data_IF_445344269543
#
_entry.id   IF_445344269543
#
_cell.length_a   1.000
_cell.length_b   1.000
_cell.length_c   1.000
_cell.angle_alpha   90.00
_cell.angle_beta   90.00
_cell.angle_gamma   90.00
#
_symmetry.space_group_name_H-M   'P 1'
#
loop_
_entity.id
_entity.type
_entity.pdbx_description
1 polymer ?
#
# COMPACT_ATOMS: atom_id res chain seq x y z
N UNK A 1 -27.46 -32.28 -8.05
CA UNK A 1 -26.89 -30.28 -7.81
C UNK A 1 -28.20 -29.66 -7.81
N UNK A 2 -28.38 -28.55 -7.10
CA UNK A 2 -28.92 -27.59 -7.13
C UNK A 2 -28.78 -26.61 -8.53
N UNK A 3 -29.53 -26.41 -9.56
CA UNK A 3 -29.52 -26.16 -10.91
C UNK A 3 -29.42 -24.28 -10.37
N UNK A 4 -28.04 -24.02 -9.53
CA UNK A 4 -27.56 -22.66 -9.01
C UNK A 4 -27.20 -22.01 -10.95
N UNK A 5 -27.98 -20.70 -11.43
CA UNK A 5 -27.46 -19.84 -12.00
C UNK A 5 -26.94 -18.47 -11.88
N UNK A 6 -25.86 -18.30 -12.86
CA UNK A 6 -25.87 -16.35 -12.26
C UNK A 6 -27.13 -15.34 -12.09
N UNK A 7 -26.32 -14.69 -10.80
CA UNK A 7 -27.58 -13.48 -10.81
C UNK A 7 -27.40 -12.77 -12.01
N UNK A 8 -28.72 -12.00 -12.40
CA UNK A 8 -28.47 -11.08 -13.33
C UNK A 8 -27.34 -10.24 -13.21
N UNK A 9 -27.07 -9.13 -14.23
CA UNK A 9 -26.49 -8.44 -14.16
C UNK A 9 -26.92 -7.23 -13.53
N UNK A 10 -26.11 -6.39 -12.93
CA UNK A 10 -26.81 -5.06 -12.33
C UNK A 10 -26.78 -4.02 -13.14
N UNK A 11 -28.02 -3.02 -12.82
CA UNK A 11 -28.33 -2.18 -13.69
C UNK A 11 -26.43 -0.99 -13.92
N UNK A 12 -26.88 0.12 -14.93
CA UNK A 12 -25.64 0.92 -15.42
C UNK A 12 -25.15 1.84 -14.21
N UNK A 13 -26.30 2.61 -12.92
CA UNK A 13 -26.52 3.13 -12.23
C UNK A 13 -25.50 2.37 -11.16
N UNK A 14 -26.27 1.25 -10.68
CA UNK A 14 -25.08 0.13 -10.01
C UNK A 14 -23.74 -0.15 -10.22
N UNK A 15 -23.34 -0.36 -11.75
CA UNK A 15 -22.47 -0.44 -12.05
C UNK A 15 -21.48 -0.10 -11.59
N UNK A 16 -21.57 1.59 -12.36
CA UNK A 16 -20.83 3.02 -11.90
C UNK A 16 -20.74 2.89 -10.63
N UNK A 17 -21.43 2.84 -10.02
CA UNK A 17 -21.07 3.41 -8.04
C UNK A 17 -20.56 2.04 -7.51
N UNK A 18 -20.52 1.25 -7.65
CA UNK A 18 -19.45 0.23 -7.42
C UNK A 18 -18.19 0.09 -7.76
N UNK A 19 -18.20 0.23 -8.62
CA UNK A 19 -16.89 -0.13 -9.15
C UNK A 19 -15.77 1.30 -8.73
N UNK A 20 -16.41 2.66 -8.66
CA UNK A 20 -15.82 3.87 -8.45
C UNK A 20 -15.35 3.39 -6.64
N UNK A 21 -16.75 3.11 -6.03
CA UNK A 21 -16.13 2.63 -4.47
C UNK A 21 -14.83 1.74 -4.73
N UNK A 22 -15.14 0.74 -5.03
CA UNK A 22 -14.29 -0.31 -5.01
C UNK A 22 -12.72 0.12 -5.27
N UNK A 23 -12.71 0.94 -6.39
CA UNK A 23 -11.26 1.13 -7.37
C UNK A 23 -10.89 1.96 -6.67
N UNK A 24 -11.46 3.18 -6.14
CA UNK A 24 -10.82 4.40 -5.39
C UNK A 24 -11.37 5.13 -4.52
N UNK A 25 -12.34 4.10 -3.61
CA UNK A 25 -13.06 4.34 -2.15
C UNK A 25 -13.91 5.82 -2.03
N UNK A 26 -14.12 6.34 -3.24
CA UNK A 26 -14.61 7.38 -3.66
C UNK A 26 -16.52 6.79 -4.41
N UNK A 27 -17.47 7.77 -4.24
CA UNK A 27 -18.79 8.13 -5.09
C UNK A 27 -18.03 8.30 -6.18
N UNK A 28 -19.10 8.26 -7.87
CA UNK A 28 -18.47 8.74 -8.90
C UNK A 28 -19.52 10.24 -8.60
N UNK A 29 -19.03 11.40 -9.63
CA UNK A 29 -19.36 12.42 -9.64
C UNK A 29 -20.48 12.25 -10.14
N UNK A 30 -21.78 13.14 -10.59
CA UNK A 30 -22.60 13.38 -11.43
C UNK A 30 -22.41 13.34 -12.75
N UNK A 31 -21.65 13.83 -13.59
CA UNK A 31 -20.93 13.71 -14.53
C UNK A 31 -20.23 12.68 -15.07
N UNK A 32 -19.89 12.11 -13.96
CA UNK A 32 -19.16 10.60 -14.42
C UNK A 32 -20.40 9.68 -14.28
N UNK A 33 -21.27 9.78 -13.80
CA UNK A 33 -22.40 8.82 -14.36
C UNK A 33 -23.15 9.18 -15.11
N UNK A 34 -23.15 10.27 -15.46
CA UNK A 34 -24.37 10.87 -17.00
C UNK A 34 -23.40 10.62 -18.39
N UNK A 35 -22.25 10.79 -18.02
CA UNK A 35 -21.23 10.28 -19.10
C UNK A 35 -21.36 8.51 -19.09
N UNK A 36 -20.88 7.96 -18.63
CA UNK A 36 -20.95 6.38 -18.15
C UNK A 36 -22.24 5.97 -19.03
N UNK A 37 -23.41 6.67 -18.63
CA UNK A 37 -25.11 6.39 -18.59
C UNK A 37 -25.52 6.80 -20.81
N UNK A 38 -24.68 7.59 -20.99
CA UNK A 38 -24.64 8.55 -22.31
C UNK A 38 -23.81 7.45 -23.18
N UNK A 39 -23.32 6.10 -22.89
CA UNK A 39 -21.97 5.53 -23.44
C UNK A 39 -22.33 4.57 -23.78
N UNK A 40 -22.98 4.12 -24.99
CA UNK A 40 -23.69 3.22 -25.78
C UNK A 40 -22.71 2.08 -26.07
N UNK A 41 -21.21 2.73 -26.17
CA UNK A 41 -20.43 1.54 -27.17
C UNK A 41 -20.43 0.39 -25.82
N UNK A 42 -20.07 -0.89 -27.08
CA UNK A 42 -20.02 -2.15 -26.52
C UNK A 42 -18.63 -2.44 -25.06
N UNK A 43 -17.87 -1.30 -25.36
CA UNK A 43 -16.48 -1.04 -24.60
C UNK A 43 -16.87 0.11 -23.22
N UNK A 44 -18.15 0.47 -22.94
CA UNK A 44 -18.24 1.67 -22.00
C UNK A 44 -17.53 1.14 -20.59
N UNK A 45 -18.22 0.07 -20.24
CA UNK A 45 -17.74 -0.58 -18.75
C UNK A 45 -16.10 -0.57 -19.08
N UNK A 46 -15.52 -1.10 -19.65
CA UNK A 46 -14.11 -1.39 -19.90
C UNK A 46 -13.54 -0.54 -19.65
N UNK A 47 -13.73 0.96 -20.79
CA UNK A 47 -13.83 2.06 -20.32
C UNK A 47 -13.49 3.01 -18.91
N UNK A 48 -14.57 2.71 -18.26
CA UNK A 48 -14.82 2.96 -17.26
C UNK A 48 -13.85 2.63 -16.23
N UNK A 49 -13.28 1.27 -16.50
CA UNK A 49 -12.40 0.68 -15.33
C UNK A 49 -10.78 0.82 -16.08
N UNK A 50 -10.32 1.22 -17.31
CA UNK A 50 -9.41 1.29 -17.51
C UNK A 50 -9.17 3.21 -17.33
N UNK A 51 -10.14 3.86 -17.29
CA UNK A 51 -10.22 5.33 -16.49
C UNK A 51 -9.97 5.80 -15.03
N UNK A 52 -10.87 4.39 -14.10
CA UNK A 52 -11.14 4.16 -12.44
C UNK A 52 -9.46 3.76 -12.43
N UNK A 53 -8.84 2.86 -13.04
CA UNK A 53 -7.20 2.45 -12.73
C UNK A 53 -6.33 3.23 -13.02
N UNK A 54 -6.19 4.26 -14.12
CA UNK A 54 -5.47 5.51 -14.61
C UNK A 54 -5.70 6.42 -13.51
N UNK A 55 -6.49 6.07 -12.44
CA UNK A 55 -6.52 7.39 -11.03
C UNK A 55 -5.79 7.02 -10.37
N UNK A 56 -5.59 8.70 -9.38
CA UNK A 56 -4.42 8.85 -8.58
C UNK A 56 -5.16 8.30 -7.58
N UNK A 57 -6.48 8.34 -7.53
CA UNK A 57 -7.00 7.50 -6.38
C UNK A 57 -7.24 5.85 -6.40
N UNK A 58 -7.05 5.18 -7.26
CA UNK A 58 -7.14 3.73 -7.18
C UNK A 58 -6.02 3.09 -6.43
N UNK A 59 -4.69 4.34 -6.73
CA UNK A 59 -2.94 3.79 -6.08
C UNK A 59 -3.40 4.09 -4.70
N UNK A 60 -3.85 5.41 -4.33
CA UNK A 60 -3.94 5.39 -2.60
C UNK A 60 -4.78 4.90 -2.36
N UNK A 61 -5.74 4.19 -2.84
CA UNK A 61 -6.79 3.28 -2.08
C UNK A 61 -6.02 2.00 -1.87
N UNK A 62 -5.22 1.78 -2.87
CA UNK A 62 -4.60 0.18 -2.98
C UNK A 62 -3.13 0.39 -1.87
N UNK A 63 -2.88 1.61 -2.21
CA UNK A 63 -1.86 1.58 -1.35
C UNK A 63 -1.80 2.20 0.33
N UNK A 64 -3.29 2.21 0.49
CA UNK A 64 -3.52 1.93 2.08
C UNK A 64 -3.91 0.56 2.57
N UNK A 65 -4.39 -0.51 1.50
CA UNK A 65 -4.18 -1.75 2.60
C UNK A 65 -2.72 -2.16 2.29
N UNK A 66 -1.71 -2.13 1.41
CA UNK A 66 -0.64 -2.74 1.85
C UNK A 66 -0.02 -1.98 2.98
N UNK A 67 -0.14 -0.46 3.31
CA UNK A 67 0.17 0.38 4.48
C UNK A 67 -0.23 0.15 5.75
N UNK A 68 -1.49 -0.52 5.22
CA UNK A 68 -2.60 -0.94 6.83
C UNK A 68 -1.96 -2.85 6.94
N UNK A 69 -1.35 -3.73 5.77
CA UNK A 69 -0.87 -4.68 6.76
C UNK A 69 0.71 -4.48 6.80
N UNK A 70 1.42 -3.08 6.36
CA UNK A 70 2.59 -2.97 6.66
C UNK A 70 2.96 -2.49 8.09
N UNK A 71 1.54 -2.25 8.83
CA UNK A 71 1.85 -1.58 10.32
C UNK A 71 2.08 0.01 9.70
N UNK A 72 2.05 0.77 8.85
CA UNK A 72 2.12 2.20 8.72
C UNK A 72 1.92 3.03 9.73
N UNK A 73 2.44 3.95 10.15
CA UNK A 73 2.18 4.85 11.07
C UNK A 73 2.88 6.08 11.45
N UNK A 74 2.55 7.70 11.38
CA UNK A 74 3.17 8.60 11.19
C UNK A 74 3.86 8.57 12.78
N UNK A 75 3.69 7.70 13.72
CA UNK A 75 4.43 7.39 14.95
C UNK A 75 4.57 5.91 14.99
N UNK A 76 5.18 6.40 16.85
CA UNK A 76 5.51 4.94 16.60
C UNK A 76 5.16 3.94 17.68
N UNK A 77 3.78 4.36 18.26
CA UNK A 77 2.44 3.53 18.44
C UNK A 77 3.29 2.88 19.40
N UNK A 78 3.82 2.77 20.63
CA UNK A 78 4.32 1.72 21.34
C UNK A 78 4.77 2.32 22.93
N UNK A 79 4.51 4.10 22.89
CA UNK A 79 4.88 4.79 24.09
C UNK A 79 4.01 5.71 24.26
N UNK A 80 3.43 6.12 25.30
CA UNK A 80 3.21 7.24 26.13
C UNK A 80 3.41 8.50 25.40
N UNK A 81 4.48 9.07 24.91
CA UNK A 81 5.11 9.62 24.46
C UNK A 81 4.59 10.02 22.99
N UNK A 82 4.74 8.93 22.08
CA UNK A 82 4.01 8.31 20.90
C UNK A 82 4.82 8.86 19.91
N UNK A 83 5.90 9.22 20.07
CA UNK A 83 7.15 10.23 18.91
C UNK A 83 6.78 10.04 17.30
N UNK A 84 6.52 10.89 16.63
CA UNK A 84 6.11 10.98 15.24
C UNK A 84 7.61 11.00 14.77
N UNK A 85 7.19 10.06 13.50
CA UNK A 85 8.58 9.47 12.72
C UNK A 85 8.21 10.44 11.48
N UNK A 86 9.80 11.20 11.67
CA UNK A 86 9.59 12.58 11.01
C UNK A 86 9.83 12.54 9.53
N UNK A 87 9.91 10.92 9.07
CA UNK A 87 10.28 10.61 7.46
C UNK A 87 9.48 9.47 6.81
N UNK A 88 8.53 9.01 7.85
CA UNK A 88 7.52 8.05 7.00
C UNK A 88 6.69 7.53 6.25
N UNK A 89 6.03 9.52 5.85
CA UNK A 89 5.54 9.84 4.86
C UNK A 89 6.40 9.32 3.31
N UNK A 90 7.51 9.08 3.38
CA UNK A 90 8.64 8.64 2.24
C UNK A 90 8.28 6.98 1.69
N UNK A 91 7.96 6.39 3.21
CA UNK A 91 7.45 5.19 2.35
C UNK A 91 5.99 5.13 1.85
N UNK A 92 5.26 5.75 2.89
CA UNK A 92 3.86 5.69 2.44
C UNK A 92 3.63 6.07 0.56
N UNK A 93 4.34 7.24 0.68
CA UNK A 93 4.53 7.74 -0.85
C UNK A 93 5.30 6.93 -1.77
N UNK A 94 6.45 6.02 -1.57
CA UNK A 94 6.63 5.35 -2.28
C UNK A 94 5.53 4.19 -2.90
N UNK A 95 4.68 3.28 -1.19
CA UNK A 95 3.98 2.93 -1.59
C UNK A 95 2.53 3.12 -2.60
N UNK A 96 2.01 4.42 -2.84
CA UNK A 96 0.99 4.78 -3.27
C UNK A 96 2.02 4.74 -4.88
N UNK A 97 3.14 5.03 -5.27
CA UNK A 97 3.63 5.18 -5.95
C UNK A 97 3.71 4.26 -6.79
N UNK A 98 4.36 3.40 -6.39
CA UNK A 98 4.19 1.78 -6.71
C UNK A 98 2.97 0.82 -7.17
N UNK A 99 1.91 1.06 -6.36
CA UNK A 99 0.38 1.17 -6.64
C UNK A 99 0.27 1.70 -8.49
N UNK A 100 0.47 3.27 -8.30
CA UNK A 100 -0.02 3.50 -9.85
C UNK A 100 0.82 3.90 -10.73
N UNK A 101 1.93 3.20 -10.59
CA UNK A 101 2.97 2.71 -11.85
C UNK A 101 3.05 1.53 -12.29
N UNK A 102 2.23 0.43 -11.69
CA UNK A 102 2.07 -0.54 -11.78
C UNK A 102 3.07 -2.02 -11.79
N UNK A 103 3.77 -0.93 -9.93
CA UNK A 103 5.47 -2.14 -10.00
C UNK A 103 5.48 -3.48 -9.93
N UNK A 104 6.01 -4.16 -10.82
CA UNK A 104 5.92 -5.93 -10.40
C UNK A 104 5.53 -6.03 -8.94
N UNK A 105 4.99 -7.08 -8.67
CA UNK A 105 5.16 -7.51 -7.30
C UNK A 105 6.23 -8.14 -6.58
N UNK A 106 7.03 -8.82 -7.12
CA UNK A 106 8.19 -9.60 -6.93
C UNK A 106 9.25 -8.36 -6.76
N UNK A 107 9.43 -7.32 -7.65
CA UNK A 107 10.43 -6.29 -7.69
C UNK A 107 9.66 -5.24 -6.35
N UNK A 108 8.59 -5.11 -6.36
CA UNK A 108 7.87 -4.15 -5.03
C UNK A 108 8.21 -4.78 -3.44
N UNK A 109 8.48 -6.34 -3.37
CA UNK A 109 8.39 -6.77 -2.29
C UNK A 109 9.87 -6.90 -2.10
N UNK A 110 10.91 -7.47 -3.22
CA UNK A 110 12.11 -7.67 -2.95
C UNK A 110 12.46 -5.88 -2.63
N UNK A 111 12.18 -5.18 -3.02
CA UNK A 111 12.50 -3.26 -2.56
C UNK A 111 12.64 -3.22 -1.45
N UNK A 112 11.43 -3.75 -0.88
CA UNK A 112 11.04 -3.95 0.96
C UNK A 112 11.82 -4.36 1.47
N UNK A 113 12.70 -5.65 1.01
CA UNK A 113 13.07 -7.03 2.04
C UNK A 113 14.25 -6.27 2.20
N UNK A 114 14.76 -6.13 0.95
CA UNK A 114 16.71 -5.82 0.75
C UNK A 114 17.12 -4.78 -0.45
N UNK A 115 16.10 -3.29 -0.02
CA UNK A 115 16.22 -2.55 -0.65
C UNK A 115 17.55 -1.87 -0.65
N UNK A 116 18.47 -1.77 0.20
CA UNK A 116 19.87 -1.44 0.91
C UNK A 116 20.55 -2.10 0.33
N UNK A 117 20.34 -3.41 0.31
CA UNK A 117 21.38 -4.19 -0.36
C UNK A 117 21.35 -4.28 -1.94
N UNK A 118 20.26 -3.35 -2.51
CA UNK A 118 20.50 -3.78 -3.89
C UNK A 118 21.14 -2.15 -4.51
N UNK A 119 21.47 -1.89 -3.86
CA UNK A 119 22.51 -0.20 -3.84
C UNK A 119 23.51 0.04 -2.79
N UNK A 120 24.62 0.98 -3.69
CA UNK A 120 25.57 1.60 -2.38
C UNK A 120 25.19 2.92 -2.01
N UNK A 121 24.68 2.41 -1.04
CA UNK A 121 24.29 3.15 0.42
C UNK A 121 25.53 4.39 1.00
N UNK A 122 26.56 3.39 1.16
CA UNK A 122 27.95 3.87 1.53
C UNK A 122 28.58 4.92 0.34
N UNK A 123 28.25 5.17 -0.50
CA UNK A 123 28.36 6.35 -1.27
C UNK A 123 27.54 7.44 -1.23
N UNK A 124 27.31 8.23 -0.21
CA UNK A 124 25.76 9.31 -0.21
C UNK A 124 26.09 10.18 -1.19
N UNK A 125 27.42 10.56 -1.79
CA UNK A 125 27.70 11.64 -2.78
C UNK A 125 27.27 11.36 -4.17
N UNK A 126 27.40 10.22 -4.52
CA UNK A 126 26.50 9.34 -5.56
C UNK A 126 25.04 8.65 -5.43
N UNK A 127 24.67 9.11 -4.72
CA UNK A 127 23.13 8.82 -4.68
C UNK A 127 22.11 9.14 -5.72
N UNK A 128 21.62 8.04 -6.37
CA UNK A 128 20.60 8.50 -7.29
C UNK A 128 19.26 8.40 -6.69
N UNK A 129 17.73 9.35 -7.47
CA UNK A 129 16.72 9.04 -6.77
C UNK A 129 16.41 6.71 -6.88
N UNK A 130 16.71 6.58 -7.72
CA UNK A 130 16.61 5.14 -7.70
C UNK A 130 17.61 4.64 -5.91
N UNK A 131 18.04 4.78 -5.95
CA UNK A 131 18.88 4.28 -5.03
C UNK A 131 18.45 5.09 -3.21
N UNK A 132 18.13 6.59 -3.70
CA UNK A 132 17.20 7.19 -2.35
C UNK A 132 15.28 5.81 -2.63
N UNK A 133 14.89 5.43 -3.48
CA UNK A 133 13.98 4.99 -3.23
C UNK A 133 13.87 3.26 -3.01
N UNK A 134 14.99 2.98 -3.31
CA UNK A 134 15.36 1.44 -2.65
C UNK A 134 15.36 1.58 -0.84
N UNK A 135 15.92 2.58 -0.69
CA UNK A 135 16.49 2.82 0.82
C UNK A 135 15.30 3.10 1.71
N UNK A 136 14.07 4.10 0.58
CA UNK A 136 12.65 4.39 1.23
C UNK A 136 11.85 2.71 1.22
N UNK A 137 12.10 1.95 0.58
CA UNK A 137 11.27 0.85 0.49
C UNK A 137 11.43 0.09 1.24
N UNK A 138 12.95 0.08 1.73
CA UNK A 138 13.61 -0.76 2.83
C UNK A 138 12.74 -0.48 3.97
N UNK A 139 12.15 0.71 4.53
CA UNK A 139 11.17 1.10 5.31
C UNK A 139 10.23 0.16 5.95
N UNK A 140 9.81 -0.69 5.05
CA UNK A 140 8.67 -1.76 5.47
C UNK A 140 9.08 -2.37 7.03
N UNK A 141 10.39 -2.96 6.85
CA UNK A 141 10.89 -3.66 8.05
C UNK A 141 11.17 -2.65 9.24
N UNK A 142 10.87 -0.94 9.13
CA UNK A 142 10.82 -0.39 10.33
C UNK A 142 9.62 0.38 10.33
N UNK A 143 8.77 -0.04 9.97
CA UNK A 143 7.04 -0.25 10.31
C UNK A 143 6.35 -0.70 11.56
N UNK A 144 6.89 -2.04 11.70
CA UNK A 144 6.67 -2.17 13.10
C UNK A 144 6.75 -1.65 14.42
N UNK A 145 5.82 -1.56 15.44
CA UNK A 145 5.80 -0.38 16.31
C UNK A 145 7.51 -0.34 17.02
N UNK A 146 8.03 0.35 17.11
CA UNK A 146 9.55 0.70 17.81
C UNK A 146 9.68 1.29 19.03
N UNK A 147 9.74 0.82 20.14
CA UNK A 147 10.00 1.36 21.40
C UNK A 147 12.00 1.44 22.02
N UNK A 148 12.80 1.15 20.69
CA UNK A 148 14.24 1.16 21.27
C UNK A 148 14.80 2.83 21.03
N UNK A 149 13.98 3.42 20.95
CA UNK A 149 14.71 4.81 20.54
C UNK A 149 15.59 5.51 21.65
N UNK A 150 15.67 5.11 22.90
CA UNK A 150 16.42 5.27 23.98
C UNK A 150 17.04 4.69 24.69
N UNK A 151 18.21 4.42 25.61
CA UNK A 151 19.27 3.59 26.28
C UNK A 151 17.95 2.60 27.43
N UNK A 152 17.23 3.72 28.17
CA UNK A 152 16.77 2.84 29.23
C UNK A 152 15.32 1.79 28.93
N UNK A 153 15.03 1.51 27.41
CA UNK A 153 13.88 0.76 26.61
C UNK A 153 14.70 0.20 25.37
N UNK A 154 16.00 -0.23 25.40
CA UNK A 154 17.03 -0.16 24.30
C UNK A 154 17.71 -1.53 24.77
N UNK A 155 16.92 -2.35 25.72
CA UNK A 155 17.43 -3.50 26.52
C UNK A 155 17.28 -4.65 25.01
N UNK A 156 17.99 -5.73 25.16
CA UNK A 156 18.07 -7.21 24.56
C UNK A 156 16.68 -7.75 24.26
N UNK A 157 15.71 -7.64 25.42
CA UNK A 157 14.39 -8.30 25.48
C UNK A 157 13.45 -7.07 24.50
N UNK A 158 13.83 -5.67 24.50
CA UNK A 158 13.38 -4.60 23.79
C UNK A 158 13.59 -5.07 22.29
N UNK A 159 14.39 -5.10 21.91
CA UNK A 159 14.68 -5.14 20.77
C UNK A 159 13.94 -6.61 20.12
N UNK A 160 14.21 -7.90 20.63
CA UNK A 160 13.74 -8.95 20.49
C UNK A 160 12.20 -8.89 20.41
N UNK A 161 11.65 -7.91 21.04
CA UNK A 161 9.81 -7.53 20.68
C UNK A 161 10.00 -6.99 19.14
N UNK A 162 10.50 -5.74 19.03
CA UNK A 162 10.79 -5.56 17.82
C UNK A 162 10.38 -6.38 16.46
N UNK A 163 11.87 -7.15 17.00
CA UNK A 163 11.76 -8.05 15.80
C UNK A 163 10.89 -9.14 15.44
N UNK A 164 10.39 -9.41 17.19
CA UNK A 164 9.11 -10.20 16.70
C UNK A 164 7.96 -9.97 15.76
N UNK A 165 7.62 -8.63 16.47
CA UNK A 165 6.39 -7.31 15.78
C UNK A 165 6.57 -7.57 14.20
N UNK A 166 8.40 -7.37 13.98
CA UNK A 166 8.46 -7.43 12.09
C UNK A 166 8.56 -8.71 11.62
N UNK A 167 8.32 -9.78 12.29
CA UNK A 167 8.02 -11.46 11.74
C UNK A 167 6.72 -11.39 11.49
N UNK A 168 5.95 -10.97 12.38
CA UNK A 168 4.68 -10.79 12.26
C UNK A 168 3.97 -10.42 11.25
N UNK A 169 4.25 -8.82 10.93
CA UNK A 169 3.56 -8.13 10.22
C UNK A 169 4.60 -8.71 8.63
N UNK A 170 5.36 -9.42 8.51
CA UNK A 170 6.04 -10.26 6.84
C UNK A 170 5.07 -11.20 7.08
N UNK A 171 5.24 -12.21 8.31
CA UNK A 171 4.54 -13.44 7.58
C UNK A 171 3.02 -13.51 7.41
N UNK A 172 2.47 -12.73 8.27
CA UNK A 172 0.61 -12.42 7.76
C UNK A 172 0.59 -11.63 6.64
N UNK A 173 1.34 -10.88 6.48
CA UNK A 173 1.26 -9.97 5.47
C UNK A 173 1.29 -10.64 4.09
N UNK A 174 2.45 -11.42 3.85
CA UNK A 174 3.27 -11.72 3.05
C UNK A 174 2.72 -13.01 2.35
N UNK A 175 3.39 -14.16 3.55
CA UNK A 175 2.85 -15.50 3.57
C UNK A 175 1.55 -15.95 3.70
N UNK A 176 0.78 -15.15 4.62
CA UNK A 176 -0.53 -15.67 5.43
C UNK A 176 -0.46 -16.38 5.73
N UNK A 177 0.25 -16.66 7.12
CA UNK A 177 0.86 -17.15 8.05
C UNK A 177 0.87 -16.60 9.43
N UNK A 178 0.33 -17.47 10.47
CA UNK A 178 0.40 -16.39 11.67
C UNK A 178 1.37 -17.39 12.41
N UNK A 179 2.82 -16.83 13.05
CA UNK A 179 3.79 -17.44 13.55
C UNK A 179 3.59 -17.03 15.17
#
# INVERSE_FOLDING_TARGET
AKQLTYSPAADRRTLIRRATYVLTGLPPTPEEVQSFLADDSSQAYERLIDRLLESPRYAEKWGQFWLDLAGYADSEGKRSADLIRKYAWRYRDYVIRSFGEDKPYDVFLTEQLAGDELVDYGNPENATPETIEKLVATGFLRMAPDGTSANPVNRVSDRMEVITDEIDVLSRGVLGLTM
#
